data_IF_994292722745
#
_entry.id   IF_994292722745
#
_cell.length_a   1.000
_cell.length_b   1.000
_cell.length_c   1.000
_cell.angle_alpha   90.00
_cell.angle_beta   90.00
_cell.angle_gamma   90.00
#
_symmetry.space_group_name_H-M   'P 1'
#
loop_
_entity.id
_entity.type
_entity.pdbx_description
1 polymer ?
#
# COMPACT_ATOMS: atom_id res chain seq x y z
N UNK A 1 17.74 4.04 15.17
CA UNK A 1 16.54 3.37 14.18
C UNK A 1 17.08 2.80 13.03
N UNK A 2 17.24 1.33 12.95
CA UNK A 2 17.71 0.84 11.89
C UNK A 2 17.58 1.11 10.42
N UNK A 3 18.19 1.77 9.38
CA UNK A 3 18.33 2.24 8.12
C UNK A 3 17.49 1.35 7.16
N UNK A 4 17.67 0.07 7.33
CA UNK A 4 17.44 -1.22 6.84
C UNK A 4 16.31 -1.38 6.36
N UNK A 5 15.33 -1.36 7.03
CA UNK A 5 13.67 -1.68 6.96
C UNK A 5 12.94 0.01 5.91
N UNK A 6 13.47 1.08 5.49
CA UNK A 6 12.99 1.74 5.06
C UNK A 6 13.51 1.47 3.66
N UNK A 7 14.53 0.56 3.25
CA UNK A 7 14.29 0.29 1.48
C UNK A 7 13.45 0.26 0.74
N UNK A 8 12.22 -0.59 1.39
CA UNK A 8 10.68 -1.00 0.59
C UNK A 8 10.27 -0.42 0.49
N UNK A 9 9.97 1.09 1.20
CA UNK A 9 8.96 1.69 0.96
C UNK A 9 8.90 2.88 -0.11
N UNK A 10 9.44 2.31 -1.60
CA UNK A 10 9.53 2.92 -2.71
C UNK A 10 8.76 3.88 -3.42
N UNK A 11 7.61 3.75 -2.65
CA UNK A 11 5.92 4.40 -3.03
C UNK A 11 5.83 5.89 -2.40
N UNK A 12 7.02 5.88 -1.70
CA UNK A 12 7.57 7.57 -0.48
C UNK A 12 7.86 8.28 -1.51
N UNK A 13 9.04 7.91 -2.42
CA UNK A 13 9.76 8.71 -3.61
C UNK A 13 9.64 8.59 -4.63
N UNK A 14 8.29 7.58 -5.42
CA UNK A 14 7.70 7.77 -6.51
C UNK A 14 7.50 9.08 -7.01
N UNK A 15 7.56 9.68 -7.89
CA UNK A 15 6.61 10.86 -8.65
C UNK A 15 5.23 10.41 -9.20
N UNK A 16 4.52 11.19 -8.57
CA UNK A 16 3.09 10.60 -9.00
C UNK A 16 2.64 11.56 -9.91
N UNK A 17 2.60 11.46 -11.31
CA UNK A 17 2.14 12.02 -12.52
C UNK A 17 0.55 11.89 -12.42
N UNK A 18 -0.51 13.00 -12.84
CA UNK A 18 -1.93 12.99 -13.03
C UNK A 18 -2.16 12.15 -14.19
N UNK A 19 -3.28 11.51 -14.50
CA UNK A 19 -3.86 10.58 -15.61
C UNK A 19 -3.59 11.61 -17.11
N UNK A 20 -2.71 10.80 -17.84
CA UNK A 20 -2.59 11.58 -18.96
C UNK A 20 -4.22 11.69 -19.43
N UNK A 21 -3.87 12.75 -20.52
CA UNK A 21 -5.47 13.74 -21.05
C UNK A 21 -5.39 12.98 -22.33
N UNK A 22 -6.05 11.62 -22.38
CA UNK A 22 -5.99 10.67 -23.67
C UNK A 22 -7.23 10.54 -23.71
N UNK A 23 -7.88 10.26 -25.24
CA UNK A 23 -9.22 9.69 -25.30
C UNK A 23 -9.42 7.94 -25.55
N UNK A 24 -8.30 7.45 -24.76
CA UNK A 24 -8.34 6.15 -24.46
C UNK A 24 -9.24 5.90 -23.32
N UNK A 25 -9.55 5.11 -23.05
CA UNK A 25 -10.75 4.83 -21.88
C UNK A 25 -10.08 3.85 -20.74
N UNK A 26 -9.99 4.17 -19.67
CA UNK A 26 -9.72 4.04 -18.88
C UNK A 26 -10.24 3.07 -18.03
N UNK A 27 -9.86 1.26 -17.96
CA UNK A 27 -10.82 0.39 -17.36
C UNK A 27 -10.20 -0.11 -16.05
N UNK A 28 -11.28 -0.21 -15.08
CA UNK A 28 -11.02 -0.19 -13.43
C UNK A 28 -11.80 -1.55 -13.25
N UNK A 29 -11.31 -2.81 -12.98
CA UNK A 29 -11.97 -3.83 -12.19
C UNK A 29 -13.19 -4.36 -13.68
N UNK A 30 -12.83 -4.32 -14.89
CA UNK A 30 -14.03 -4.66 -15.38
C UNK A 30 -15.04 -3.80 -15.75
N UNK A 31 -15.23 -1.80 -15.26
CA UNK A 31 -15.58 -1.22 -15.61
C UNK A 31 -15.05 0.01 -16.53
N UNK A 32 -15.57 1.10 -17.25
CA UNK A 32 -14.96 1.78 -18.85
C UNK A 32 -14.98 2.92 -18.20
N UNK A 33 -14.33 3.97 -18.34
CA UNK A 33 -14.21 5.17 -17.98
C UNK A 33 -13.55 6.16 -19.08
N UNK A 34 -13.82 7.30 -19.31
CA UNK A 34 -13.63 8.21 -19.80
C UNK A 34 -13.02 9.47 -19.13
N UNK A 35 -11.63 10.13 -19.12
CA UNK A 35 -11.09 10.76 -18.74
C UNK A 35 -11.34 11.74 -18.53
N UNK A 36 -12.36 12.31 -19.66
CA UNK A 36 -12.43 13.80 -20.00
C UNK A 36 -13.79 14.16 -18.87
N UNK A 37 -14.62 13.32 -18.82
CA UNK A 37 -15.75 13.30 -18.73
C UNK A 37 -15.91 12.58 -16.66
N UNK A 38 -15.24 11.67 -16.38
CA UNK A 38 -15.57 11.11 -15.45
C UNK A 38 -14.17 10.98 -14.70
N UNK A 39 -13.50 11.81 -14.72
CA UNK A 39 -12.35 12.07 -13.90
C UNK A 39 -12.28 11.57 -12.40
N UNK A 40 -13.33 11.87 -11.74
CA UNK A 40 -14.11 12.20 -10.46
C UNK A 40 -14.04 11.04 -9.82
N UNK A 41 -15.15 10.17 -10.99
CA UNK A 41 -15.57 8.95 -10.44
C UNK A 41 -14.24 7.62 -10.58
N UNK A 42 -13.45 7.64 -11.78
CA UNK A 42 -12.29 7.48 -11.46
C UNK A 42 -11.39 7.16 -10.73
N UNK A 43 -10.98 8.70 -9.81
CA UNK A 43 -10.71 8.79 -8.52
C UNK A 43 -11.44 7.81 -7.28
N UNK A 44 -12.73 8.10 -7.23
CA UNK A 44 -13.97 8.02 -6.71
C UNK A 44 -13.72 5.99 -6.62
N UNK A 45 -13.76 5.55 -7.35
CA UNK A 45 -13.37 4.00 -7.43
C UNK A 45 -12.32 3.23 -7.19
N UNK A 46 -11.09 3.93 -7.41
CA UNK A 46 -9.68 3.99 -7.11
C UNK A 46 -9.50 3.98 -5.56
N UNK A 47 -10.03 5.18 -5.21
CA UNK A 47 -10.07 5.41 -3.62
C UNK A 47 -11.06 4.37 -2.89
N UNK A 48 -12.13 3.77 -3.37
CA UNK A 48 -13.10 3.46 -2.65
C UNK A 48 -12.95 1.80 -2.47
N UNK A 49 -11.60 1.30 -2.94
CA UNK A 49 -10.88 -0.07 -2.97
C UNK A 49 -10.24 -0.16 -1.56
N UNK A 50 -10.40 -1.35 -1.40
CA UNK A 50 -9.41 -1.93 0.57
C UNK A 50 -7.51 -1.24 -0.23
N UNK A 51 -7.56 -0.40 0.17
CA UNK A 51 -6.06 -0.57 0.01
C UNK A 51 -4.53 -1.19 1.43
N UNK A 52 -4.45 -1.97 1.88
CA UNK A 52 -3.15 -2.78 2.64
C UNK A 52 -2.14 -2.22 2.36
N UNK A 53 -1.47 -1.00 2.50
CA UNK A 53 -0.16 -1.27 3.03
C UNK A 53 0.84 -1.96 4.23
N UNK A 54 2.18 -1.78 4.07
CA UNK A 54 2.90 -2.38 5.08
C UNK A 54 2.57 -0.85 6.55
N UNK A 55 2.01 -1.99 7.36
CA UNK A 55 2.38 -1.91 9.03
C UNK A 55 3.30 -1.93 9.76
N UNK A 56 3.52 -0.83 10.46
CA UNK A 56 4.56 -0.72 11.81
C UNK A 56 3.63 -0.66 12.89
N UNK A 57 3.71 -1.34 14.35
CA UNK A 57 3.27 -1.05 15.76
C UNK A 57 2.39 -2.45 15.70
N UNK A 58 1.81 -3.34 14.95
CA UNK A 58 1.16 -4.29 15.31
C UNK A 58 1.46 -5.29 16.09
N UNK A 59 0.79 -6.16 16.97
CA UNK A 59 1.18 -7.31 17.74
C UNK A 59 1.93 -7.70 17.13
N UNK A 60 3.03 -8.92 17.98
CA UNK A 60 3.79 -9.68 17.14
C UNK A 60 2.98 -11.45 16.43
N UNK A 61 3.36 -11.06 14.91
CA UNK A 61 2.92 -12.09 14.43
C UNK A 61 3.43 -13.74 15.21
N UNK A 62 2.22 -14.32 15.82
CA UNK A 62 2.90 -15.74 16.62
C UNK A 62 2.71 -15.54 17.83
N UNK A 63 2.86 -14.36 18.56
CA UNK A 63 1.94 -14.27 20.16
C UNK A 63 3.16 -14.10 21.26
N UNK A 64 4.76 -13.90 20.76
CA UNK A 64 5.73 -14.11 22.04
C UNK A 64 5.32 -12.45 22.94
N UNK A 65 4.06 -12.91 23.72
CA UNK A 65 4.26 -11.92 25.26
C UNK A 65 5.07 -12.87 25.77
N UNK A 66 6.01 -12.30 26.19
CA UNK A 66 6.94 -12.91 27.61
C UNK A 66 8.68 -12.95 27.14
N UNK A 67 9.39 -11.72 27.33
CA UNK A 67 10.62 -12.03 26.86
C UNK A 67 11.28 -12.99 27.96
N UNK A 68 11.12 -14.34 28.64
CA UNK A 68 11.83 -14.92 29.31
C UNK A 68 11.92 -15.83 28.54
N UNK A 69 12.05 -16.01 27.43
CA UNK A 69 12.28 -17.42 26.67
C UNK A 69 13.05 -17.02 25.62
N UNK A 70 14.30 -16.57 25.84
CA UNK A 70 14.50 -16.14 24.42
C UNK A 70 15.24 -16.99 23.38
N UNK A 71 14.85 -18.51 22.93
CA UNK A 71 15.14 -19.56 22.57
C UNK A 71 14.24 -19.94 21.45
N UNK A 72 12.94 -18.85 21.65
CA UNK A 72 11.56 -19.56 20.27
C UNK A 72 11.34 -18.75 19.65
N UNK A 73 11.50 -17.38 19.59
CA UNK A 73 10.65 -16.20 18.64
C UNK A 73 12.05 -15.93 17.95
N UNK A 74 11.68 -16.50 16.39
CA UNK A 74 12.50 -16.48 14.93
C UNK A 74 12.71 -14.88 15.58
N UNK A 75 13.54 -14.32 14.33
CA UNK A 75 13.68 -13.28 13.80
C UNK A 75 13.48 -11.88 13.40
N UNK A 76 11.60 -12.26 13.72
CA UNK A 76 10.95 -10.98 13.07
C UNK A 76 10.61 -9.96 13.89
N UNK A 77 11.67 -9.71 14.41
CA UNK A 77 11.39 -7.96 15.08
C UNK A 77 11.57 -6.92 14.21
N UNK A 78 9.92 -6.26 13.86
CA UNK A 78 9.86 -5.54 13.04
C UNK A 78 9.28 -3.89 13.86
#
# INVERSE_FOLDING_TARGET
>A
MDAATLTYDTLRFAEFEDFPETSEPVWILGRKYSIFTEKDEILSDVASRLWFTYRKNFPAIGGCRDISLSSKCGPWRY
#
